data_IF_204127338332
#
_entry.id   IF_204127338332
#
_cell.length_a   1.000
_cell.length_b   1.000
_cell.length_c   1.000
_cell.angle_alpha   90.00
_cell.angle_beta   90.00
_cell.angle_gamma   90.00
#
_symmetry.space_group_name_H-M   'P 1'
#
loop_
_entity.id
_entity.type
_entity.pdbx_description
1 polymer ?
#
# COMPACT_ATOMS: atom_id res chain seq x y z
N UNK A 1 31.36 -22.83 38.33
CA UNK A 1 31.77 -21.85 37.60
C UNK A 1 30.86 -20.90 36.64
N UNK A 2 31.04 -19.24 36.24
CA UNK A 2 30.34 -18.75 35.57
C UNK A 2 30.49 -19.03 34.26
N UNK A 3 29.96 -19.35 33.28
CA UNK A 3 30.14 -19.59 31.77
C UNK A 3 30.50 -18.03 31.58
N UNK A 4 31.17 -17.45 30.91
CA UNK A 4 31.93 -16.43 30.10
C UNK A 4 30.78 -15.89 29.14
N UNK A 5 31.11 -14.82 28.66
CA UNK A 5 30.20 -13.98 27.75
C UNK A 5 30.84 -15.43 26.17
N UNK A 6 29.85 -15.32 26.08
CA UNK A 6 29.99 -16.28 24.35
C UNK A 6 29.59 -18.07 25.03
N UNK A 7 29.38 -18.25 26.13
CA UNK A 7 29.67 -19.61 26.29
C UNK A 7 28.43 -19.80 27.42
N UNK A 8 27.75 -20.65 27.46
CA UNK A 8 26.41 -21.24 28.13
C UNK A 8 26.58 -22.28 29.05
N UNK A 9 26.19 -22.76 30.03
CA UNK A 9 26.11 -23.83 30.61
C UNK A 9 24.82 -24.61 30.46
N UNK A 10 24.83 -26.09 30.91
CA UNK A 10 23.77 -26.32 30.91
C UNK A 10 22.82 -26.65 32.08
N UNK A 11 23.50 -26.34 33.30
CA UNK A 11 23.17 -25.77 34.66
C UNK A 11 23.33 -24.48 35.02
N UNK A 12 23.00 -24.28 36.41
CA UNK A 12 23.54 -23.11 37.06
C UNK A 12 24.70 -23.55 38.11
N UNK A 13 25.66 -22.79 37.29
CA UNK A 13 26.80 -23.16 38.60
C UNK A 13 28.34 -24.60 38.20
N UNK A 14 27.46 -24.95 37.04
CA UNK A 14 28.20 -25.86 36.26
C UNK A 14 29.63 -25.74 35.95
N UNK A 15 30.58 -26.32 35.67
CA UNK A 15 32.06 -26.62 35.14
C UNK A 15 32.55 -26.51 34.08
N UNK A 16 31.65 -26.94 33.33
CA UNK A 16 31.86 -27.20 31.67
C UNK A 16 30.58 -26.24 31.16
N UNK A 17 31.53 -25.78 30.31
CA UNK A 17 30.48 -24.77 29.71
C UNK A 17 30.41 -24.76 27.80
N UNK A 18 29.58 -24.82 27.23
CA UNK A 18 29.18 -24.80 25.96
C UNK A 18 29.46 -23.55 25.27
N UNK A 19 30.33 -23.41 24.00
CA UNK A 19 30.47 -22.32 23.14
C UNK A 19 29.12 -21.90 21.94
N UNK A 20 28.90 -20.57 22.38
CA UNK A 20 27.44 -20.24 21.09
C UNK A 20 28.03 -20.82 19.87
N UNK A 21 26.87 -21.06 19.08
CA UNK A 21 27.43 -21.16 17.10
C UNK A 21 28.08 -19.77 17.12
N UNK A 22 28.51 -20.80 15.60
CA UNK A 22 29.31 -19.20 14.81
C UNK A 22 28.64 -18.23 14.86
N UNK A 23 29.13 -16.60 15.16
CA UNK A 23 28.24 -15.34 14.76
C UNK A 23 27.55 -14.72 15.66
N UNK A 24 26.94 -15.92 16.77
CA UNK A 24 26.33 -16.06 17.91
C UNK A 24 27.17 -15.43 19.23
N UNK A 25 26.87 -14.88 20.36
CA UNK A 25 27.56 -14.67 21.91
C UNK A 25 26.01 -14.92 23.07
N UNK A 26 26.47 -14.74 24.02
CA UNK A 26 25.63 -14.48 25.28
C UNK A 26 25.48 -13.02 25.35
N UNK A 27 24.47 -12.28 25.57
CA UNK A 27 24.06 -10.90 26.26
C UNK A 27 24.61 -10.95 27.59
N UNK A 28 24.44 -11.89 28.41
CA UNK A 28 25.36 -11.68 30.03
C UNK A 28 25.94 -13.27 30.03
N UNK A 29 26.57 -12.65 31.29
CA UNK A 29 27.54 -14.54 31.96
C UNK A 29 26.78 -15.31 32.51
N UNK A 30 27.01 -16.06 32.85
CA UNK A 30 25.97 -17.75 33.17
C UNK A 30 24.44 -17.83 32.64
N UNK A 31 24.64 -18.06 31.22
CA UNK A 31 23.69 -17.96 30.66
C UNK A 31 23.58 -19.89 30.68
N UNK A 32 22.06 -20.02 30.66
CA UNK A 32 22.09 -22.11 31.09
C UNK A 32 21.29 -22.28 29.76
N UNK A 33 20.98 -22.18 29.05
CA UNK A 33 20.87 -22.57 27.47
C UNK A 33 21.02 -21.66 26.53
N UNK A 34 21.55 -23.20 24.89
CA UNK A 34 21.74 -22.20 23.87
C UNK A 34 21.04 -21.42 23.09
N UNK A 35 19.36 -22.27 23.47
CA UNK A 35 18.46 -20.63 22.91
C UNK A 35 18.50 -19.34 22.91
N UNK A 36 20.03 -19.44 24.08
CA UNK A 36 20.12 -17.63 24.44
C UNK A 36 21.63 -17.09 24.16
N UNK A 37 21.71 -17.83 22.92
CA UNK A 37 22.69 -17.34 22.32
C UNK A 37 22.16 -15.90 20.86
N UNK A 38 22.40 -14.83 21.10
CA UNK A 38 22.22 -14.29 20.20
C UNK A 38 23.38 -13.39 19.01
N UNK A 39 22.74 -12.95 18.25
CA UNK A 39 23.61 -12.30 16.98
C UNK A 39 24.44 -11.08 17.71
N UNK A 40 25.18 -10.44 17.42
CA UNK A 40 25.61 -9.08 17.40
C UNK A 40 25.13 -8.52 16.99
N UNK A 41 24.79 -7.23 18.04
CA UNK A 41 24.11 -5.73 17.29
C UNK A 41 24.44 -5.42 15.91
N UNK A 42 23.05 -4.86 15.38
CA UNK A 42 23.02 -4.69 14.02
C UNK A 42 23.05 -5.78 12.96
N UNK A 43 22.83 -7.52 14.09
CA UNK A 43 22.48 -8.69 13.13
C UNK A 43 21.50 -9.22 13.62
N UNK A 44 20.55 -9.81 12.95
CA UNK A 44 19.43 -10.85 13.26
C UNK A 44 19.24 -12.50 12.94
N UNK A 45 19.07 -13.19 13.43
CA UNK A 45 18.57 -14.74 13.19
C UNK A 45 18.16 -14.88 11.87
N UNK A 46 18.27 -14.97 10.89
CA UNK A 46 17.27 -15.54 9.34
C UNK A 46 16.53 -16.59 9.62
N UNK A 47 15.24 -16.52 10.38
CA UNK A 47 14.74 -18.06 10.25
C UNK A 47 13.38 -17.86 9.25
N UNK A 48 14.06 -17.49 8.17
CA UNK A 48 13.12 -17.91 7.10
C UNK A 48 11.42 -16.94 7.27
N UNK A 49 11.93 -15.72 8.04
CA UNK A 49 10.64 -14.78 7.97
C UNK A 49 9.43 -15.51 9.32
N UNK A 50 10.16 -16.05 10.06
CA UNK A 50 9.20 -16.70 11.50
C UNK A 50 10.03 -16.13 12.46
N UNK A 51 9.65 -16.62 13.75
CA UNK A 51 9.89 -16.60 14.82
C UNK A 51 10.79 -18.04 14.82
N UNK A 52 12.04 -18.20 15.72
CA UNK A 52 12.78 -19.22 15.26
C UNK A 52 13.36 -19.71 16.77
N UNK A 53 13.66 -21.03 17.70
CA UNK A 53 14.38 -21.32 18.31
C UNK A 53 15.83 -21.64 17.85
N UNK A 54 17.03 -21.45 18.38
CA UNK A 54 18.12 -21.97 18.39
C UNK A 54 18.54 -22.96 18.65
N UNK A 55 18.88 -24.37 17.87
CA UNK A 55 18.14 -25.97 17.81
C UNK A 55 17.08 -26.63 17.88
N UNK A 56 16.30 -26.00 17.81
CA UNK A 56 14.85 -27.32 17.19
C UNK A 56 14.65 -27.44 16.06
N UNK A 57 14.58 -26.36 15.26
CA UNK A 57 13.72 -25.92 13.97
C UNK A 57 14.43 -25.87 12.70
N UNK A 58 15.66 -25.52 12.50
CA UNK A 58 16.42 -26.15 11.69
C UNK A 58 17.92 -26.69 11.63
N UNK A 59 18.37 -27.61 11.21
CA UNK A 59 19.39 -28.39 10.96
C UNK A 59 20.44 -26.89 10.88
N UNK A 60 21.87 -26.92 11.57
CA UNK A 60 22.86 -25.84 11.59
C UNK A 60 23.20 -25.48 10.01
N UNK A 61 22.25 -25.26 9.35
CA UNK A 61 23.33 -24.73 8.00
C UNK A 61 23.82 -23.48 7.88
N UNK A 62 24.87 -23.48 7.68
CA UNK A 62 25.67 -22.18 8.06
C UNK A 62 25.28 -20.99 6.77
N UNK A 63 24.76 -19.67 8.21
CA UNK A 63 24.40 -18.40 8.13
C UNK A 63 23.70 -17.53 8.77
N UNK A 64 23.75 -18.00 10.04
CA UNK A 64 22.85 -17.63 11.67
C UNK A 64 22.92 -16.42 11.56
N UNK A 65 23.86 -15.51 11.57
CA UNK A 65 23.54 -14.27 11.96
C UNK A 65 23.45 -13.62 10.27
N UNK A 66 22.65 -12.63 10.54
CA UNK A 66 22.36 -12.18 8.92
C UNK A 66 22.66 -10.05 9.35
N UNK A 67 23.13 -9.40 8.98
CA UNK A 67 22.82 -7.79 8.75
C UNK A 67 21.40 -7.52 9.12
N UNK A 68 21.00 -6.51 9.65
CA UNK A 68 20.08 -5.79 9.77
C UNK A 68 19.54 -4.92 8.45
N UNK A 69 18.67 -5.79 8.29
CA UNK A 69 18.55 -5.10 6.87
C UNK A 69 18.26 -3.15 6.95
N UNK A 70 18.48 -2.37 5.80
CA UNK A 70 18.39 -0.78 5.89
C UNK A 70 17.39 -0.50 6.35
N UNK A 71 16.88 0.64 6.61
CA UNK A 71 15.39 0.84 7.90
C UNK A 71 15.17 0.13 8.44
N UNK A 72 15.23 -0.88 9.04
CA UNK A 72 14.88 -1.74 10.43
C UNK A 72 15.51 -1.38 11.32
N UNK A 73 15.13 -1.57 12.55
CA UNK A 73 15.98 -1.59 13.48
C UNK A 73 16.09 -3.19 14.28
N UNK A 74 17.39 -3.72 14.75
CA UNK A 74 17.84 -4.77 15.53
C UNK A 74 18.21 -4.62 16.87
N UNK A 75 17.04 -4.08 17.58
CA UNK A 75 17.53 -3.56 19.06
C UNK A 75 16.30 -4.81 20.05
N UNK A 76 17.62 -5.64 20.55
CA UNK A 76 16.97 -6.18 21.85
C UNK A 76 16.15 -5.51 23.03
N UNK A 77 15.88 -6.67 23.41
CA UNK A 77 15.35 -5.70 25.40
C UNK A 77 16.02 -4.53 25.89
N UNK A 78 15.31 -3.83 26.64
CA UNK A 78 15.82 -2.78 27.71
C UNK A 78 17.00 -3.38 28.40
N UNK A 79 16.44 -4.91 28.89
CA UNK A 79 17.10 -5.39 30.11
C UNK A 79 18.60 -6.61 29.01
N UNK A 80 18.52 -6.84 28.04
CA UNK A 80 19.52 -6.83 26.91
C UNK A 80 19.31 -6.48 25.65
N UNK A 81 19.92 -5.03 24.91
CA UNK A 81 19.75 -4.24 24.11
C UNK A 81 20.48 -5.16 22.76
N UNK A 82 21.79 -5.64 23.20
CA UNK A 82 22.18 -6.74 21.80
C UNK A 82 21.28 -8.13 22.13
N UNK A 83 20.50 -8.34 22.77
CA UNK A 83 19.39 -9.49 22.85
C UNK A 83 18.37 -9.60 21.62
N UNK A 84 18.29 -9.95 20.80
CA UNK A 84 17.42 -10.10 19.83
C UNK A 84 16.31 -11.37 20.19
N UNK A 85 16.21 -11.63 21.19
CA UNK A 85 15.78 -12.76 22.19
C UNK A 85 14.22 -12.48 22.67
N UNK A 86 13.10 -12.66 22.65
CA UNK A 86 12.33 -12.79 23.76
C UNK A 86 11.59 -14.09 24.18
N UNK A 87 11.66 -14.52 25.42
CA UNK A 87 11.13 -15.45 25.89
C UNK A 87 11.84 -16.94 25.26
N UNK A 88 13.33 -16.90 24.57
CA UNK A 88 14.00 -18.15 24.02
C UNK A 88 13.42 -17.60 22.70
N UNK A 89 12.73 -16.97 22.19
CA UNK A 89 12.85 -16.53 20.91
C UNK A 89 13.23 -15.86 20.30
N UNK A 90 14.06 -15.85 18.98
CA UNK A 90 14.88 -14.47 18.17
C UNK A 90 13.45 -13.58 17.53
N UNK A 91 13.55 -12.69 18.21
CA UNK A 91 13.02 -11.31 17.58
C UNK A 91 13.10 -11.02 15.91
N UNK A 92 12.35 -10.63 15.33
CA UNK A 92 12.56 -10.28 13.71
C UNK A 92 13.22 -8.55 13.85
N UNK A 93 13.25 -8.14 12.74
CA UNK A 93 13.87 -6.81 12.88
C UNK A 93 12.76 -5.72 12.70
N UNK A 94 12.35 -4.85 13.51
CA UNK A 94 11.55 -4.10 13.80
C UNK A 94 11.56 -2.97 12.87
N UNK A 95 10.44 -1.94 11.82
CA UNK A 95 10.41 -1.37 11.07
C UNK A 95 9.28 -0.48 12.09
N UNK A 96 10.38 1.19 12.10
CA UNK A 96 9.55 2.51 12.75
C UNK A 96 8.52 2.80 12.33
N UNK A 97 7.63 3.48 13.02
CA UNK A 97 6.27 3.88 12.86
C UNK A 97 6.34 5.11 11.14
N UNK A 98 5.81 5.03 10.73
CA UNK A 98 5.99 5.76 9.31
C UNK A 98 6.74 4.53 8.32
N UNK A 99 6.79 3.61 8.20
CA UNK A 99 7.09 2.46 7.20
C UNK A 99 6.96 0.88 7.81
N UNK A 100 7.03 0.37 6.33
CA UNK A 100 6.42 -1.19 6.64
C UNK A 100 7.19 -1.86 6.11
N UNK A 101 7.55 -3.03 6.25
CA UNK A 101 8.50 -4.13 5.69
C UNK A 101 7.46 -5.08 4.93
N UNK A 102 8.16 -5.18 3.42
CA UNK A 102 7.95 -6.71 2.65
C UNK A 102 9.26 -7.45 2.62
N UNK A 103 8.96 -8.45 3.77
CA UNK A 103 10.27 -9.53 3.06
C UNK A 103 11.84 -8.70 3.82
N UNK A 104 12.81 -8.18 3.48
CA UNK A 104 14.33 -7.66 3.81
C UNK A 104 14.29 -6.50 3.36
N UNK A 105 12.82 -5.37 2.97
CA UNK A 105 13.03 -4.40 2.25
C UNK A 105 11.99 -3.62 3.35
N UNK A 106 12.29 -2.34 3.86
CA UNK A 106 11.94 -1.37 3.97
C UNK A 106 11.30 -0.42 3.49
N UNK A 107 9.76 0.13 3.33
CA UNK A 107 9.10 1.27 2.51
C UNK A 107 8.99 1.98 3.21
N UNK A 108 9.01 3.35 3.30
CA UNK A 108 8.55 4.31 3.47
C UNK A 108 6.93 4.59 3.20
N UNK A 109 5.80 4.52 4.20
CA UNK A 109 4.52 4.59 3.76
C UNK A 109 4.16 5.63 3.21
N UNK A 110 3.04 5.77 2.40
CA UNK A 110 2.33 6.99 1.71
C UNK A 110 1.74 8.04 2.43
N UNK A 111 1.89 9.08 2.47
CA UNK A 111 1.36 10.62 2.92
C UNK A 111 2.39 11.03 4.43
N UNK A 112 1.76 10.96 5.42
CA UNK A 112 2.10 11.46 7.03
C UNK A 112 3.26 10.19 7.44
N UNK A 113 2.86 9.08 6.81
CA UNK A 113 3.32 8.00 7.59
C UNK A 113 2.07 7.14 8.45
N UNK A 114 1.19 7.93 9.13
CA UNK A 114 0.24 7.53 9.57
C UNK A 114 -0.61 6.02 9.39
N UNK A 115 -0.52 5.47 8.06
CA UNK A 115 -0.94 4.61 7.46
C UNK A 115 -0.19 3.21 8.04
N UNK A 116 1.08 3.22 8.71
CA UNK A 116 1.99 2.42 8.77
C UNK A 116 2.66 2.57 10.32
N UNK A 117 1.49 1.96 11.67
CA UNK A 117 2.25 1.91 12.58
C UNK A 117 3.56 1.41 13.02
N UNK A 118 4.24 0.53 11.74
CA UNK A 118 5.30 -0.21 11.90
C UNK A 118 5.18 -1.45 12.70
N UNK A 119 5.62 -2.67 12.23
CA UNK A 119 5.67 -3.68 12.96
C UNK A 119 7.00 -4.70 12.76
N UNK A 120 7.17 -6.43 13.03
CA UNK A 120 8.04 -6.83 13.22
C UNK A 120 7.83 -7.33 11.28
N UNK A 121 9.63 -7.36 10.80
CA UNK A 121 9.28 -8.17 9.73
C UNK A 121 8.73 -9.35 9.43
N UNK A 122 8.17 -9.52 8.59
CA UNK A 122 7.47 -10.84 8.29
C UNK A 122 6.39 -10.68 8.74
N UNK A 123 5.72 -9.12 9.46
CA UNK A 123 4.12 -9.34 10.41
C UNK A 123 3.13 -9.32 9.07
N UNK A 124 1.85 -9.96 9.65
CA UNK A 124 0.70 -9.77 8.56
C UNK A 124 0.45 -8.41 8.02
N UNK A 125 -0.40 -7.97 7.04
CA UNK A 125 -0.51 -6.75 6.57
C UNK A 125 -1.29 -6.16 7.53
N UNK A 126 -2.50 -6.95 8.15
CA UNK A 126 -3.38 -6.24 9.02
C UNK A 126 -2.28 -5.54 10.25
N UNK A 127 -1.34 -5.72 10.58
CA UNK A 127 -0.88 -5.00 11.80
C UNK A 127 0.70 -4.48 10.97
N UNK A 128 1.12 -4.28 9.99
CA UNK A 128 1.62 -3.22 9.22
C UNK A 128 1.28 -2.53 8.68
N UNK A 129 -0.01 -2.33 8.35
CA UNK A 129 -1.07 -1.49 7.95
C UNK A 129 -2.26 -0.90 8.43
N UNK A 130 -2.61 0.21 9.03
CA UNK A 130 -3.20 0.67 9.49
C UNK A 130 -4.65 1.27 8.76
N UNK A 131 -5.70 1.45 9.04
CA UNK A 131 -7.12 2.03 8.57
C UNK A 131 -7.23 1.41 7.12
N UNK A 132 -7.14 0.15 7.02
CA UNK A 132 -7.83 -0.43 5.88
C UNK A 132 -6.86 -0.45 5.19
N UNK A 133 -5.78 -0.02 4.61
CA UNK A 133 -4.21 -0.06 3.90
C UNK A 133 -4.26 -1.55 3.84
N UNK A 134 -3.26 -1.77 2.60
CA UNK A 134 -2.46 -2.70 2.37
C UNK A 134 -1.75 -2.42 1.06
N UNK A 135 -1.16 -3.63 0.56
CA UNK A 135 0.01 -3.37 -0.67
C UNK A 135 1.22 -2.58 -0.01
N UNK A 136 2.29 -2.09 -1.14
CA UNK A 136 3.08 -1.53 -1.19
C UNK A 136 2.62 -0.09 -0.24
N UNK A 137 3.74 0.38 1.15
CA UNK A 137 3.41 1.80 1.40
C UNK A 137 2.24 1.90 2.03
N UNK A 138 1.08 0.59 2.16
CA UNK A 138 -0.49 0.63 2.69
C UNK A 138 -1.43 1.81 2.02
N UNK A 139 -0.55 2.25 0.68
CA UNK A 139 -1.55 3.18 -0.10
C UNK A 139 -2.81 1.62 -0.86
N UNK A 140 -2.67 0.71 -0.67
CA UNK A 140 -3.88 0.18 -1.43
C UNK A 140 -5.23 -0.20 0.25
N UNK A 141 -6.51 0.60 -0.65
CA UNK A 141 -7.30 0.87 0.62
C UNK A 141 -8.37 -0.97 0.13
N UNK A 142 -9.03 -1.13 0.45
CA UNK A 142 -9.98 -2.13 0.55
C UNK A 142 -11.09 -1.68 0.20
N UNK A 143 -12.11 -2.44 -0.31
CA UNK A 143 -13.06 -2.07 -1.25
C UNK A 143 -14.17 -1.58 -0.31
N UNK A 144 -14.53 -0.50 -0.92
CA UNK A 144 -15.31 0.77 0.06
C UNK A 144 -14.66 1.88 0.23
N UNK A 145 -13.35 1.65 0.74
CA UNK A 145 -11.99 2.75 0.68
C UNK A 145 -11.62 3.33 -0.71
N UNK A 146 -11.39 4.73 -0.12
CA UNK A 146 -10.13 5.19 -1.36
C UNK A 146 -9.42 5.82 -0.41
N UNK A 147 -7.99 5.90 -1.26
CA UNK A 147 -6.64 6.74 -0.73
C UNK A 147 -6.95 8.12 -0.31
N UNK A 148 -6.74 9.25 0.55
CA UNK A 148 -7.15 10.43 0.57
C UNK A 148 -5.70 10.94 0.39
N UNK A 149 -4.36 10.37 0.64
CA UNK A 149 -3.05 10.74 0.17
C UNK A 149 -2.65 10.94 1.36
N UNK A 150 -2.75 10.11 2.76
CA UNK A 150 -2.32 9.90 4.04
C UNK A 150 -2.57 8.21 4.54
N UNK A 151 -4.31 8.15 4.44
CA UNK A 151 -4.63 7.17 4.51
C UNK A 151 -5.68 6.77 4.02
N UNK A 152 -6.49 5.26 3.80
CA UNK A 152 -7.50 4.76 3.26
C UNK A 152 -8.64 5.58 3.95
N UNK A 153 -10.18 6.05 3.58
CA UNK A 153 -11.17 6.94 3.84
C UNK A 153 -12.51 6.07 3.66
N UNK A 154 -13.39 6.46 3.92
CA UNK A 154 -14.73 5.56 3.65
C UNK A 154 -15.19 6.38 2.56
N UNK A 155 -15.89 5.90 1.53
CA UNK A 155 -16.53 6.17 0.08
C UNK A 155 -17.71 7.23 0.65
N UNK A 156 -18.48 6.84 1.48
CA UNK A 156 -19.28 7.54 2.32
C UNK A 156 -19.67 8.41 2.54
N UNK A 157 -18.13 9.05 3.01
CA UNK A 157 -18.40 10.59 4.11
C UNK A 157 -18.45 11.65 3.61
N UNK A 158 -18.76 11.99 2.34
CA UNK A 158 -19.28 13.44 1.26
C UNK A 158 -20.49 12.90 -0.02
N UNK A 159 -21.48 13.66 0.66
CA UNK A 159 -22.50 13.83 -0.34
C UNK A 159 -21.95 14.26 -0.81
N UNK A 160 -21.43 13.44 -2.22
CA UNK A 160 -20.87 14.34 -3.72
C UNK A 160 -22.24 14.35 -4.34
N UNK A 161 -23.04 15.40 -4.14
CA UNK A 161 -24.04 15.14 -5.07
C UNK A 161 -23.71 15.95 -6.25
N UNK A 162 -22.11 16.25 -6.98
CA UNK A 162 -21.64 16.19 -8.06
C UNK A 162 -21.89 15.33 -9.67
N UNK A 163 -22.12 13.88 -8.60
CA UNK A 163 -22.21 12.93 -9.33
C UNK A 163 -23.33 12.61 -9.71
N UNK A 164 -24.09 12.64 -9.15
CA UNK A 164 -25.86 12.50 -9.49
C UNK A 164 -26.47 13.46 -10.20
N UNK A 165 -25.83 14.70 -10.20
CA UNK A 165 -26.00 15.97 -11.41
C UNK A 165 -25.14 15.61 -12.44
N UNK A 166 -24.08 15.43 -12.32
CA UNK A 166 -23.23 15.02 -13.68
C UNK A 166 -24.00 13.85 -14.24
N UNK A 167 -24.12 12.52 -13.85
CA UNK A 167 -25.13 11.49 -14.79
C UNK A 167 -26.17 12.06 -15.58
N UNK A 168 -26.92 12.80 -14.58
CA UNK A 168 -28.32 13.68 -14.91
C UNK A 168 -27.98 14.47 -16.31
N UNK A 169 -26.98 15.22 -16.36
CA UNK A 169 -26.08 16.16 -17.25
C UNK A 169 -26.35 15.14 -18.74
N UNK A 170 -25.54 14.39 -18.52
CA UNK A 170 -25.02 13.80 -19.11
C UNK A 170 -26.50 12.67 -20.60
N UNK A 171 -26.81 12.50 -19.18
CA UNK A 171 -28.37 11.36 -19.37
C UNK A 171 -29.33 12.35 -20.25
N UNK A 172 -29.54 13.32 -19.78
CA UNK A 172 -30.19 14.87 -20.28
C UNK A 172 -29.68 14.83 -21.85
N UNK A 173 -28.06 15.51 -21.56
CA UNK A 173 -27.99 16.32 -23.00
C UNK A 173 -28.26 14.83 -24.24
N UNK A 174 -28.13 13.61 -23.69
CA UNK A 174 -27.75 12.50 -24.51
C UNK A 174 -29.14 12.16 -24.95
N UNK A 175 -30.43 12.32 -24.78
CA UNK A 175 -31.62 12.09 -25.04
C UNK A 175 -31.76 13.43 -25.59
N UNK A 176 -31.44 14.66 -25.18
CA UNK A 176 -31.96 16.18 -25.99
C UNK A 176 -31.17 15.66 -27.55
N UNK A 177 -29.51 15.14 -27.67
CA UNK A 177 -29.42 14.85 -29.00
C UNK A 177 -30.24 13.92 -29.56
N UNK A 178 -30.45 12.48 -29.28
CA UNK A 178 -31.38 11.55 -29.75
C UNK A 178 -32.67 12.26 -30.05
N UNK A 179 -33.41 12.72 -29.18
CA UNK A 179 -34.46 13.36 -29.87
C UNK A 179 -34.70 14.47 -30.88
N UNK A 180 -33.25 15.44 -31.18
CA UNK A 180 -33.30 16.61 -31.74
C UNK A 180 -32.96 15.61 -33.17
N UNK A 181 -32.35 14.52 -33.17
CA UNK A 181 -32.06 13.73 -34.92
C UNK A 181 -33.42 12.81 -34.79
N UNK A 182 -34.14 12.76 -34.14
CA UNK A 182 -35.34 12.03 -34.49
C UNK A 182 -36.45 12.80 -35.03
N UNK A 183 -36.28 13.48 -35.01
CA UNK A 183 -37.52 14.97 -35.91
C UNK A 183 -37.42 14.82 -36.93
N UNK A 184 -37.16 14.11 -38.03
CA UNK A 184 -37.25 14.19 -39.45
C UNK A 184 -38.72 14.10 -39.40
N UNK A 185 -39.20 15.75 -39.36
CA UNK A 185 -40.41 15.92 -39.90
C UNK A 185 -40.52 15.79 -41.04
N UNK A 186 -41.99 14.48 -41.83
CA UNK A 186 -42.02 14.33 -43.10
C UNK A 186 -42.50 16.22 -43.87
N UNK A 187 -41.89 15.99 -45.02
CA UNK A 187 -42.41 17.09 -45.76
C UNK A 187 -41.44 18.28 -46.44
N UNK A 188 -40.13 17.57 -47.17
CA UNK A 188 -39.99 18.16 -48.48
C UNK A 188 -39.57 19.26 -49.07
N UNK A 189 -39.02 20.42 -48.40
CA UNK A 189 -38.80 21.72 -49.07
C UNK A 189 -37.26 22.01 -48.36
N UNK A 190 -36.62 21.52 -48.98
CA UNK A 190 -35.06 22.37 -49.06
C UNK A 190 -34.63 23.67 -48.91
N UNK A 191 -34.93 24.50 -47.76
CA UNK A 191 -35.07 25.78 -47.65
C UNK A 191 -33.28 26.14 -47.08
N UNK A 192 -32.76 27.12 -47.27
CA UNK A 192 -31.49 27.53 -46.57
C UNK A 192 -31.66 27.37 -44.91
N UNK A 193 -32.75 27.98 -45.00
CA UNK A 193 -32.69 27.76 -42.99
C UNK A 193 -32.97 26.41 -42.21
N UNK A 194 -33.40 25.47 -42.99
CA UNK A 194 -33.15 24.32 -42.71
C UNK A 194 -31.55 23.45 -42.37
N UNK A 195 -30.97 23.76 -43.91
CA UNK A 195 -29.77 23.59 -44.21
C UNK A 195 -28.88 23.74 -42.92
N UNK A 196 -28.86 25.19 -42.55
CA UNK A 196 -28.19 26.05 -41.59
C UNK A 196 -28.78 25.07 -39.89
N UNK A 197 -30.19 25.43 -39.75
CA UNK A 197 -30.12 24.13 -38.39
C UNK A 197 -29.90 22.81 -38.26
N UNK A 198 -29.76 22.00 -39.73
CA UNK A 198 -29.36 20.93 -39.50
C UNK A 198 -27.55 20.90 -39.23
N UNK A 199 -26.90 21.72 -39.75
CA UNK A 199 -25.73 21.98 -39.78
C UNK A 199 -25.03 22.30 -38.17
N UNK A 200 -26.13 23.08 -37.49
CA UNK A 200 -25.68 23.57 -36.20
C UNK A 200 -26.15 22.09 -34.70
N UNK A 201 -27.24 21.76 -35.75
CA UNK A 201 -27.68 20.11 -34.43
C UNK A 201 -25.93 19.34 -34.90
N UNK A 202 -25.75 19.11 -35.88
CA UNK A 202 -24.51 18.61 -36.57
C UNK A 202 -23.51 18.91 -35.40
N UNK A 203 -23.16 19.93 -35.80
CA UNK A 203 -21.78 20.91 -34.99
C UNK A 203 -21.91 20.39 -33.92
N UNK A 204 -23.09 20.74 -33.28
CA UNK A 204 -23.33 20.31 -31.20
C UNK A 204 -23.37 18.67 -30.77
N UNK A 205 -23.34 18.04 -31.63
CA UNK A 205 -23.71 16.77 -31.54
C UNK A 205 -21.61 15.90 -32.09
N UNK A 206 -21.23 16.90 -33.01
CA UNK A 206 -19.76 15.90 -32.82
C UNK A 206 -18.67 16.85 -32.04
N UNK A 207 -19.18 17.93 -31.06
CA UNK A 207 -18.39 18.23 -30.18
C UNK A 207 -18.92 17.46 -29.08
N UNK A 208 -20.09 17.42 -28.72
CA UNK A 208 -20.42 16.22 -27.62
C UNK A 208 -20.10 15.05 -27.95
N UNK A 209 -19.48 14.33 -29.02
CA UNK A 209 -19.34 13.25 -28.70
C UNK A 209 -17.86 12.93 -28.63
N UNK A 210 -16.95 14.48 -29.06
CA UNK A 210 -15.91 14.21 -28.67
C UNK A 210 -15.34 14.37 -27.22
N UNK A 211 -16.38 15.44 -26.39
CA UNK A 211 -16.31 15.32 -25.42
C UNK A 211 -16.56 13.88 -24.38
N UNK A 212 -17.15 13.08 -24.73
CA UNK A 212 -17.79 11.91 -24.26
C UNK A 212 -16.26 11.33 -24.76
N UNK A 213 -15.97 10.73 -25.49
CA UNK A 213 -14.46 10.24 -26.12
C UNK A 213 -13.66 10.39 -25.50
N UNK A 214 -13.23 11.92 -25.15
CA UNK A 214 -12.50 12.55 -24.09
C UNK A 214 -12.55 11.79 -21.90
N UNK A 215 -14.15 11.98 -21.94
CA UNK A 215 -14.55 11.01 -20.82
C UNK A 215 -13.98 9.61 -21.05
N UNK A 216 -14.27 8.91 -21.73
CA UNK A 216 -13.60 7.36 -22.34
C UNK A 216 -12.18 7.15 -22.06
N UNK A 217 -11.66 8.07 -22.69
CA UNK A 217 -9.71 8.22 -22.99
C UNK A 217 -9.62 8.54 -21.19
N UNK A 218 -9.89 9.27 -20.37
CA UNK A 218 -9.57 10.31 -18.98
C UNK A 218 -10.03 8.54 -18.06
N UNK A 219 -11.31 7.78 -18.65
CA UNK A 219 -11.67 6.74 -17.68
C UNK A 219 -10.60 5.75 -17.67
N UNK A 220 -10.32 5.53 -18.80
CA UNK A 220 -8.65 4.29 -19.31
C UNK A 220 -7.83 4.41 -18.75
N UNK A 221 -7.63 6.05 -18.47
CA UNK A 221 -6.27 6.36 -18.08
C UNK A 221 -6.23 5.92 -16.39
N UNK A 222 -7.10 6.16 -15.88
CA UNK A 222 -7.21 6.14 -14.49
C UNK A 222 -7.45 4.73 -14.27
N UNK A 223 -8.53 3.34 -14.90
CA UNK A 223 -7.65 2.28 -14.71
C UNK A 223 -6.60 2.02 -15.05
N UNK A 224 -6.35 2.27 -15.64
CA UNK A 224 -4.85 1.89 -16.13
C UNK A 224 -3.80 2.03 -15.03
N UNK A 225 -3.46 3.09 -14.07
CA UNK A 225 -3.04 3.39 -13.24
C UNK A 225 -1.46 3.51 -13.53
N UNK A 226 -1.70 3.94 -14.72
CA UNK A 226 -0.27 4.80 -15.56
C UNK A 226 -0.03 6.08 -14.61
N UNK A 227 1.35 5.74 -14.52
CA UNK A 227 2.30 6.35 -13.69
C UNK A 227 2.58 7.65 -14.46
N UNK A 228 2.52 8.94 -14.51
CA UNK A 228 3.13 10.17 -15.25
C UNK A 228 4.49 10.17 -14.69
N UNK A 229 5.78 10.33 -15.84
CA UNK A 229 6.78 11.11 -15.32
C UNK A 229 6.55 12.37 -15.00
N UNK A 230 7.44 13.26 -13.71
CA UNK A 230 7.05 14.20 -12.93
C UNK A 230 7.03 15.57 -13.74
N UNK A 231 7.59 15.23 -15.20
CA UNK A 231 7.83 16.12 -16.19
C UNK A 231 6.88 16.53 -17.13
N UNK A 232 5.90 15.58 -16.89
CA UNK A 232 4.46 16.07 -18.02
C UNK A 232 3.47 16.75 -16.87
N UNK A 233 3.20 16.08 -15.73
CA UNK A 233 2.17 16.42 -14.70
C UNK A 233 2.03 18.37 -15.36
N UNK A 234 3.05 19.22 -15.71
CA UNK A 234 2.79 20.83 -15.61
C UNK A 234 1.56 21.07 -16.99
N UNK A 235 2.09 19.82 -17.95
CA UNK A 235 1.85 20.45 -19.14
C UNK A 235 0.04 19.60 -19.41
N UNK A 236 -0.24 19.01 -18.07
CA UNK A 236 -1.62 18.36 -18.17
C UNK A 236 -2.07 18.31 -16.79
N UNK A 237 -1.87 19.31 -16.61
CA UNK A 237 -2.02 20.34 -15.24
C UNK A 237 -3.35 21.42 -15.02
N UNK A 238 -3.35 21.86 -16.18
CA UNK A 238 -4.62 22.85 -16.55
C UNK A 238 -5.68 22.32 -17.18
N UNK A 239 -5.94 21.58 -18.06
CA UNK A 239 -7.01 20.94 -18.24
C UNK A 239 -7.51 20.13 -17.29
N UNK A 240 -6.66 19.11 -16.63
CA UNK A 240 -7.17 18.36 -15.48
C UNK A 240 -7.54 18.80 -14.14
N UNK A 241 -7.32 20.17 -13.71
CA UNK A 241 -8.03 20.79 -12.92
C UNK A 241 -9.58 20.65 -13.11
N UNK A 242 -10.15 21.17 -14.13
CA UNK A 242 -11.48 21.67 -14.36
C UNK A 242 -11.83 20.00 -14.78
N UNK A 243 -11.15 19.39 -14.91
CA UNK A 243 -11.88 17.47 -14.70
C UNK A 243 -10.95 16.46 -13.68
N UNK A 244 -10.92 17.31 -12.87
CA UNK A 244 -10.25 16.24 -11.80
C UNK A 244 -11.31 15.06 -11.26
N UNK A 245 -10.58 13.81 -12.13
CA UNK A 245 -11.18 12.72 -11.85
C UNK A 245 -11.00 11.83 -10.48
N UNK A 246 -9.94 12.57 -10.04
CA UNK A 246 -9.81 12.34 -8.53
C UNK A 246 -10.67 12.84 -7.45
N UNK A 247 -11.56 14.20 -8.17
CA UNK A 247 -12.81 14.87 -7.40
C UNK A 247 -13.86 13.98 -7.81
N UNK A 248 -14.09 12.82 -8.49
CA UNK A 248 -15.43 12.25 -9.31
C UNK A 248 -14.95 10.87 -8.39
N UNK A 249 -13.77 10.34 -7.47
CA UNK A 249 -13.67 9.44 -6.92
C UNK A 249 -13.96 7.73 -8.07
N UNK A 250 -13.52 7.89 -9.04
CA UNK A 250 -13.72 6.27 -9.49
C UNK A 250 -14.05 4.81 -9.20
N UNK A 251 -12.84 4.56 -8.30
CA UNK A 251 -13.15 4.17 -7.26
C UNK A 251 -13.88 3.21 -6.28
N UNK A 252 -14.64 4.81 -5.97
CA UNK A 252 -15.89 4.50 -4.88
C UNK A 252 -17.14 4.49 -6.10
N UNK A 253 -17.53 4.40 -7.37
CA UNK A 253 -18.03 3.93 -7.98
C UNK A 253 -18.65 2.74 -8.31
N UNK A 254 -16.94 1.60 -8.70
CA UNK A 254 -16.83 0.70 -8.90
C UNK A 254 -17.14 -0.67 -7.95
N UNK A 255 -17.17 0.41 -6.80
CA UNK A 255 -17.16 -0.54 -5.61
C UNK A 255 -19.29 -0.69 -4.87
N UNK A 256 -19.84 0.69 -5.30
CA UNK A 256 -21.04 0.67 -4.93
C UNK A 256 -21.93 0.03 -6.40
N UNK A 257 -21.08 -0.14 -7.24
CA UNK A 257 -21.96 -1.06 -8.43
C UNK A 257 -21.79 -2.48 -8.29
N UNK A 258 -21.04 -2.97 -7.36
CA UNK A 258 -20.85 -4.17 -7.49
C UNK A 258 -21.82 -5.18 -5.42
N UNK A 259 -21.88 -3.85 -4.95
CA UNK A 259 -22.81 -4.03 -3.43
C UNK A 259 -24.12 -4.71 -3.96
N UNK A 260 -25.10 -4.78 -4.84
CA UNK A 260 -25.98 -5.05 -4.91
C UNK A 260 -26.26 -6.14 -5.81
#
# INVERSE_FOLDING_TARGET
RACGIGMFGSAAGQTECGTCPEGMSTGTVSIVSVSLCVCASGSYHACNGQACVVGTDSPLVSGFCVKCPDGMSCIGTQTAPFAMVEDEWHKQPRVSPGSMALGATAYTCAGDGSACPGAVMGAPTAEMCSHGGGGVACAECGAGLFFDGERCADCEADGNVMFPVFVCIVVVSLVTCVVSTLEMRGYQVYNRAWMYSLRGKCLCLSVLSSVFTLLQVLALFEVSKIEFPTTAESAFFVPAMVLSLQAVRFECLATAARGN
#
